data_IF_362790638609
#
_entry.id   IF_362790638609
#
_cell.length_a   1.000
_cell.length_b   1.000
_cell.length_c   1.000
_cell.angle_alpha   90.00
_cell.angle_beta   90.00
_cell.angle_gamma   90.00
#
_symmetry.space_group_name_H-M   'P 1'
#
loop_
_entity.id
_entity.type
_entity.pdbx_description
1 polymer ?
#
# COMPACT_ATOMS: atom_id res chain seq x y z
N UNK A 1 28.92 9.26 10.90
CA UNK A 1 28.80 7.96 10.01
C UNK A 1 27.75 7.86 8.50
N UNK A 2 28.39 8.10 7.61
CA UNK A 2 27.61 8.48 7.02
C UNK A 2 25.66 7.62 6.61
N UNK A 3 24.65 8.04 6.98
CA UNK A 3 23.30 7.62 6.39
C UNK A 3 23.15 7.46 4.73
N UNK A 4 23.84 7.60 4.10
CA UNK A 4 24.17 7.97 2.66
C UNK A 4 23.50 6.00 1.81
N UNK A 5 23.69 5.10 2.57
CA UNK A 5 23.32 3.64 2.28
C UNK A 5 21.43 3.79 2.25
N UNK A 6 21.05 4.41 2.58
CA UNK A 6 19.50 4.72 3.62
C UNK A 6 18.38 5.29 2.54
N UNK A 7 18.95 6.08 1.83
CA UNK A 7 18.53 7.17 0.61
C UNK A 7 18.64 6.44 -0.47
N UNK A 8 19.51 5.91 -0.81
CA UNK A 8 20.12 5.02 -2.07
C UNK A 8 18.82 4.02 -2.86
N UNK A 9 18.74 3.30 -0.93
CA UNK A 9 17.12 2.39 -1.35
C UNK A 9 16.04 2.73 -1.60
N UNK A 10 15.43 3.98 -0.92
CA UNK A 10 14.07 4.23 -1.83
C UNK A 10 14.10 5.11 -2.93
N UNK A 11 15.55 5.98 -3.16
CA UNK A 11 15.12 6.19 -4.86
C UNK A 11 15.64 5.20 -5.52
N UNK A 12 16.30 4.01 -5.38
CA UNK A 12 16.29 2.94 -6.07
C UNK A 12 14.92 2.21 -6.43
N UNK A 13 14.37 1.63 -4.94
CA UNK A 13 12.92 0.93 -5.18
C UNK A 13 11.86 1.85 -5.79
N UNK A 14 11.98 3.41 -5.60
CA UNK A 14 11.30 4.08 -6.44
C UNK A 14 11.49 4.08 -8.02
N UNK A 15 12.54 3.81 -8.10
CA UNK A 15 12.99 3.99 -9.88
C UNK A 15 12.75 2.75 -10.37
N UNK A 16 12.93 1.29 -9.76
CA UNK A 16 12.55 0.06 -10.01
C UNK A 16 10.74 0.06 -9.85
N UNK A 17 10.36 0.56 -9.10
CA UNK A 17 8.95 0.56 -9.42
C UNK A 17 8.01 1.05 -10.97
N UNK A 18 8.70 2.23 -11.39
CA UNK A 18 8.12 3.15 -12.32
C UNK A 18 9.17 1.98 -13.37
N UNK A 19 10.20 1.66 -13.38
CA UNK A 19 10.46 0.68 -14.67
C UNK A 19 9.59 -0.59 -14.98
N UNK A 20 8.93 -1.53 -13.82
CA UNK A 20 8.03 -1.95 -13.66
C UNK A 20 6.55 -1.98 -14.28
N UNK A 21 6.28 -0.55 -14.02
CA UNK A 21 5.00 -0.05 -14.54
C UNK A 21 4.97 0.12 -16.01
N UNK A 22 6.54 0.50 -16.29
CA UNK A 22 6.19 0.59 -17.94
C UNK A 22 6.20 -0.50 -18.45
N UNK A 23 7.06 -1.55 -18.01
CA UNK A 23 7.28 -2.91 -18.38
C UNK A 23 5.89 -3.62 -18.58
N UNK A 24 5.35 -3.49 -17.60
CA UNK A 24 4.25 -4.44 -17.24
C UNK A 24 2.63 -3.14 -18.60
N UNK A 25 2.39 -2.09 -18.49
CA UNK A 25 1.89 -1.31 -19.26
C UNK A 25 1.95 -1.69 -20.83
N UNK A 26 3.47 -2.38 -21.27
CA UNK A 26 3.87 -2.61 -22.97
C UNK A 26 3.17 -3.67 -22.49
N UNK A 27 3.80 -5.13 -21.74
CA UNK A 27 2.95 -6.00 -21.68
C UNK A 27 1.44 -6.32 -21.88
N UNK A 28 0.77 -5.26 -20.69
CA UNK A 28 -0.88 -5.22 -21.06
C UNK A 28 -1.22 -4.66 -22.70
N UNK A 29 -0.68 -3.99 -23.38
CA UNK A 29 -0.75 -3.26 -24.92
C UNK A 29 -0.55 -5.18 -25.42
N UNK A 30 0.16 -5.57 -25.08
CA UNK A 30 0.55 -6.53 -26.24
C UNK A 30 -0.23 -7.65 -25.99
N UNK A 31 -0.90 -8.44 -24.68
CA UNK A 31 -1.81 -9.03 -24.24
C UNK A 31 -3.17 -8.56 -25.18
N UNK A 32 -3.28 -7.38 -24.79
CA UNK A 32 -4.69 -6.88 -25.91
C UNK A 32 -4.39 -6.67 -27.39
N UNK A 33 -3.38 -7.27 -28.24
CA UNK A 33 -3.21 -7.65 -29.31
C UNK A 33 -3.51 -8.47 -29.81
N UNK A 34 -2.60 -9.18 -28.91
CA UNK A 34 -1.92 -10.78 -29.24
C UNK A 34 -3.13 -11.35 -28.93
N UNK A 35 -3.98 -11.57 -27.90
CA UNK A 35 -4.66 -12.91 -26.61
C UNK A 35 -6.12 -12.84 -28.04
N UNK A 36 -5.90 -14.44 -28.30
CA UNK A 36 -7.02 -14.87 -29.48
C UNK A 36 -8.28 -14.91 -28.28
N UNK A 37 -9.42 -14.51 -29.34
CA UNK A 37 -10.91 -14.28 -28.74
C UNK A 37 -11.54 -15.66 -27.94
N UNK A 38 -10.53 -17.07 -28.62
CA UNK A 38 -10.66 -18.16 -27.60
C UNK A 38 -9.47 -18.68 -27.09
N UNK A 39 -9.52 -19.12 -25.97
CA UNK A 39 -8.38 -19.55 -25.12
C UNK A 39 -9.08 -20.67 -24.06
N UNK A 40 -8.70 -21.93 -23.92
CA UNK A 40 -8.66 -23.00 -23.15
C UNK A 40 -7.57 -22.57 -21.99
N UNK A 41 -7.78 -22.69 -20.89
CA UNK A 41 -6.89 -23.27 -19.74
C UNK A 41 -6.73 -24.15 -19.80
N UNK A 42 -5.21 -24.47 -19.81
CA UNK A 42 -5.22 -26.56 -19.35
C UNK A 42 -5.03 -26.40 -18.11
N UNK A 43 -4.77 -25.43 -16.82
CA UNK A 43 -5.01 -25.81 -15.49
C UNK A 43 -5.77 -25.14 -15.05
N UNK A 44 -7.08 -24.84 -15.37
CA UNK A 44 -8.13 -24.02 -15.50
C UNK A 44 -8.70 -24.18 -13.46
N UNK A 45 -8.78 -25.52 -13.06
CA UNK A 45 -8.70 -25.90 -12.04
C UNK A 45 -7.69 -25.16 -10.74
N UNK A 46 -6.25 -25.83 -10.97
CA UNK A 46 -5.36 -25.22 -10.22
C UNK A 46 -5.54 -23.84 -9.94
N UNK A 47 -5.39 -23.52 -11.33
CA UNK A 47 -5.49 -21.83 -11.13
C UNK A 47 -6.07 -20.98 -9.65
N UNK A 48 -7.45 -21.50 -9.90
CA UNK A 48 -8.73 -21.31 -8.88
C UNK A 48 -8.18 -21.83 -7.69
N UNK A 49 -7.99 -22.97 -7.48
CA UNK A 49 -7.90 -23.59 -6.07
C UNK A 49 -6.47 -22.56 -5.44
N UNK A 50 -5.55 -22.16 -6.45
CA UNK A 50 -4.50 -21.97 -6.10
C UNK A 50 -4.66 -19.92 -5.75
N UNK A 51 -6.02 -19.50 -6.10
CA UNK A 51 -6.24 -18.12 -6.36
C UNK A 51 -7.02 -17.79 -4.78
N UNK A 52 -7.38 -19.29 -4.67
CA UNK A 52 -8.13 -19.30 -3.36
C UNK A 52 -7.82 -19.33 -2.05
N UNK A 53 -6.65 -20.54 -2.14
CA UNK A 53 -5.68 -21.03 -1.14
C UNK A 53 -5.12 -19.44 -1.08
N UNK A 54 -4.74 -18.79 -1.75
CA UNK A 54 -3.62 -17.20 -1.57
C UNK A 54 -5.09 -16.29 -0.54
N UNK A 55 -6.34 -16.43 -1.02
CA UNK A 55 -7.17 -15.71 -0.02
C UNK A 55 -7.50 -16.33 0.77
N UNK A 56 -7.56 -17.39 0.92
CA UNK A 56 -7.88 -18.36 2.39
C UNK A 56 -6.86 -17.80 3.16
N UNK A 57 -5.49 -18.01 3.07
CA UNK A 57 -4.17 -17.64 4.18
C UNK A 57 -4.16 -16.36 4.41
N UNK A 58 -4.60 -15.61 3.43
CA UNK A 58 -4.36 -13.90 3.51
C UNK A 58 -5.35 -13.75 4.78
N UNK A 59 -6.44 -14.16 4.64
CA UNK A 59 -7.79 -13.69 5.74
C UNK A 59 -7.30 -14.89 6.82
N UNK A 60 -7.01 -16.06 6.79
CA UNK A 60 -6.21 -16.53 8.11
C UNK A 60 -5.55 -15.68 8.95
N UNK A 61 -4.31 -15.50 7.92
CA UNK A 61 -3.33 -14.65 8.83
C UNK A 61 -3.74 -13.07 9.37
N UNK A 62 -5.05 -12.55 8.42
CA UNK A 62 -5.58 -11.29 9.03
C UNK A 62 -6.12 -11.89 10.46
N UNK A 63 -7.42 -12.71 10.43
CA UNK A 63 -7.87 -13.06 11.89
C UNK A 63 -6.82 -13.64 12.73
N UNK A 64 -5.99 -14.06 12.47
CA UNK A 64 -5.17 -14.71 13.87
C UNK A 64 -3.67 -13.30 13.89
N UNK A 65 -3.68 -12.65 13.59
CA UNK A 65 -2.80 -11.68 13.63
C UNK A 65 -3.75 -10.41 14.52
N UNK A 66 -4.91 -10.23 13.99
CA UNK A 66 -5.79 -9.66 15.07
C UNK A 66 -6.13 -10.46 16.28
N UNK A 67 -6.01 -11.81 16.62
CA UNK A 67 -6.55 -12.40 17.62
C UNK A 67 -5.62 -12.22 18.74
N UNK A 68 -4.07 -12.16 17.92
CA UNK A 68 -2.96 -11.84 18.93
C UNK A 68 -2.74 -10.57 18.81
N UNK A 69 -3.31 -9.13 18.67
CA UNK A 69 -2.99 -8.06 18.54
C UNK A 69 -2.05 -7.58 17.99
N UNK A 70 -0.84 -8.18 17.09
CA UNK A 70 0.23 -7.96 16.57
C UNK A 70 -0.23 -6.51 15.29
N UNK A 71 1.17 -6.30 14.78
CA UNK A 71 1.13 -5.14 14.03
C UNK A 71 0.60 -5.83 12.57
N UNK A 72 1.25 -7.15 11.79
CA UNK A 72 1.04 -7.94 10.97
C UNK A 72 -0.30 -7.87 10.71
N UNK A 73 -1.48 -7.61 11.34
CA UNK A 73 -2.78 -7.37 11.09
C UNK A 73 -3.00 -6.46 10.10
N UNK A 74 -2.03 -5.20 10.01
CA UNK A 74 -2.45 -4.02 9.08
C UNK A 74 -2.35 -4.46 7.64
N UNK A 75 -0.62 -4.66 7.39
CA UNK A 75 -0.71 -5.36 6.26
C UNK A 75 -1.19 -6.65 5.56
N UNK A 76 -2.02 -7.52 6.63
CA UNK A 76 -2.54 -8.92 6.04
C UNK A 76 -4.06 -8.35 5.76
N UNK A 77 -4.79 -7.58 6.59
CA UNK A 77 -5.59 -6.77 5.79
C UNK A 77 -5.92 -5.87 4.59
N UNK A 78 -4.79 -5.12 4.48
CA UNK A 78 -4.39 -5.07 3.41
C UNK A 78 -4.61 -5.76 2.24
N UNK A 79 -3.76 -6.74 1.98
CA UNK A 79 -3.53 -8.06 0.80
C UNK A 79 -5.00 -8.53 1.05
N UNK A 80 -5.92 -9.25 2.17
CA UNK A 80 -6.72 -9.01 2.69
C UNK A 80 -7.57 -8.83 1.38
N UNK A 81 -8.16 -7.83 1.73
CA UNK A 81 -9.32 -6.47 1.01
C UNK A 81 -9.12 -6.18 -0.67
N UNK A 82 -7.03 -6.98 -1.11
CA UNK A 82 -6.93 -6.44 -2.33
C UNK A 82 -7.63 -7.68 -2.87
N UNK A 83 -7.30 -8.98 -2.25
CA UNK A 83 -7.66 -10.49 -2.60
C UNK A 83 -9.43 -10.55 -3.22
N UNK A 84 -10.37 -9.90 -2.21
CA UNK A 84 -11.60 -9.77 -1.94
C UNK A 84 -11.97 -8.96 -3.67
N UNK A 85 -11.44 -7.69 -3.24
CA UNK A 85 -11.56 -7.19 -5.03
C UNK A 85 -11.77 -7.62 -5.72
N UNK A 86 -9.95 -8.85 -6.50
CA UNK A 86 -9.93 -9.44 -7.58
C UNK A 86 -10.57 -10.34 -7.18
N UNK A 87 -11.26 -11.35 -6.37
CA UNK A 87 -12.08 -12.00 -6.58
C UNK A 87 -13.25 -11.54 -6.78
N UNK A 88 -13.98 -10.52 -6.21
CA UNK A 88 -15.35 -10.06 -6.96
C UNK A 88 -15.68 -10.02 -8.42
N UNK A 89 -13.89 -9.42 -8.72
CA UNK A 89 -13.98 -8.89 -10.63
C UNK A 89 -13.90 -10.17 -11.11
N UNK A 90 -12.95 -11.23 -10.97
CA UNK A 90 -12.57 -11.82 -11.87
C UNK A 90 -13.67 -13.11 -11.39
N UNK A 91 -14.73 -13.31 -10.47
CA UNK A 91 -16.23 -14.13 -10.34
C UNK A 91 -17.26 -13.22 -11.84
N UNK A 92 -17.31 -12.00 -11.49
CA UNK A 92 -18.37 -11.34 -12.33
C UNK A 92 -17.67 -11.41 -14.22
N UNK A 93 -16.62 -11.47 -14.13
CA UNK A 93 -15.90 -11.66 -15.57
C UNK A 93 -15.79 -12.71 -16.13
N UNK A 94 -15.81 -13.59 -15.33
CA UNK A 94 -15.75 -15.48 -15.78
C UNK A 94 -16.87 -15.75 -15.73
N UNK A 95 -18.12 -15.46 -15.26
CA UNK A 95 -19.38 -16.08 -15.19
C UNK A 95 -20.00 -15.96 -16.51
N UNK A 96 -20.94 -16.85 -16.40
CA UNK A 96 -21.67 -17.38 -17.81
C UNK A 96 -23.29 -16.39 -17.62
N UNK A 97 -23.51 -15.62 -18.80
CA UNK A 97 -24.52 -14.97 -19.00
C UNK A 97 -26.04 -15.42 -18.07
N UNK A 98 -26.74 -14.96 -17.57
CA UNK A 98 -27.96 -15.48 -16.72
C UNK A 98 -28.09 -16.19 -15.33
N UNK A 99 -27.98 -16.87 -14.55
CA UNK A 99 -27.70 -17.14 -13.18
C UNK A 99 -26.48 -16.96 -12.42
N UNK A 100 -25.85 -17.66 -13.62
CA UNK A 100 -24.39 -17.42 -12.80
C UNK A 100 -23.64 -15.82 -12.70
N UNK A 101 -23.81 -15.03 -13.60
CA UNK A 101 -24.01 -13.38 -13.38
C UNK A 101 -24.53 -12.86 -12.62
N UNK A 102 -25.89 -13.02 -12.64
CA UNK A 102 -26.50 -12.78 -11.13
C UNK A 102 -25.96 -12.99 -10.00
N UNK A 103 -25.91 -14.21 -9.53
CA UNK A 103 -25.37 -14.76 -8.26
C UNK A 103 -23.78 -14.42 -8.31
N UNK A 104 -23.24 -13.94 -9.03
CA UNK A 104 -21.23 -13.17 -9.05
C UNK A 104 -21.59 -11.76 -8.84
N UNK A 105 -22.89 -11.13 -9.51
CA UNK A 105 -22.86 -9.80 -8.99
C UNK A 105 -23.57 -9.78 -7.54
N UNK A 106 -24.49 -10.19 -7.32
CA UNK A 106 -24.86 -10.35 -5.57
C UNK A 106 -23.80 -10.65 -4.80
N UNK A 107 -23.17 -11.47 -4.85
CA UNK A 107 -21.83 -11.80 -4.01
C UNK A 107 -20.85 -10.71 -3.94
N UNK A 108 -20.60 -10.14 -5.50
CA UNK A 108 -20.17 -9.01 -4.88
C UNK A 108 -20.18 -7.99 -4.65
N UNK A 109 -21.34 -7.50 -4.71
CA UNK A 109 -22.05 -6.19 -4.23
C UNK A 109 -22.13 -6.76 -2.52
N UNK A 110 -22.74 -7.87 -2.09
CA UNK A 110 -23.09 -7.98 -0.76
C UNK A 110 -22.04 -8.48 0.34
N UNK A 111 -20.71 -9.16 -0.39
CA UNK A 111 -19.75 -9.88 0.49
C UNK A 111 -18.97 -9.63 0.15
N UNK A 112 -18.24 -9.61 -1.02
CA UNK A 112 -16.93 -9.30 -1.47
C UNK A 112 -16.39 -7.59 -1.29
N UNK A 113 -16.90 -6.67 -2.26
CA UNK A 113 -16.74 -5.49 -2.08
C UNK A 113 -16.61 -4.99 -0.39
N UNK A 114 -17.97 -5.14 0.21
CA UNK A 114 -18.06 -4.85 1.46
C UNK A 114 -17.07 -5.31 2.72
N UNK A 115 -16.46 -6.43 2.28
CA UNK A 115 -15.66 -7.07 3.35
C UNK A 115 -14.09 -6.00 2.71
N UNK A 116 -13.96 -5.78 1.74
CA UNK A 116 -12.35 -5.22 0.91
C UNK A 116 -12.88 -3.63 2.07
N UNK A 117 -14.03 -3.45 1.50
CA UNK A 117 -14.37 -1.98 2.37
C UNK A 117 -13.69 -2.01 3.66
N UNK A 118 -14.82 -3.04 4.20
CA UNK A 118 -14.23 -2.80 5.69
C UNK A 118 -12.87 -3.21 5.97
N UNK A 119 -12.07 -4.14 5.49
CA UNK A 119 -10.96 -4.57 6.14
C UNK A 119 -10.09 -3.16 5.42
N UNK A 120 -10.06 -2.50 4.84
CA UNK A 120 -9.42 -1.46 4.11
C UNK A 120 -9.84 -0.26 5.29
N UNK A 121 -11.00 0.23 5.30
CA UNK A 121 -11.31 0.82 6.85
C UNK A 121 -10.45 0.19 8.00
N UNK A 122 -10.78 -0.54 8.17
CA UNK A 122 -9.40 -1.07 9.76
C UNK A 122 -8.38 -1.18 9.22
N UNK A 123 -7.58 -0.89 8.11
CA UNK A 123 -6.19 -1.20 8.30
C UNK A 123 -6.10 0.62 8.04
N UNK A 124 -6.73 1.09 7.71
CA UNK A 124 -6.64 2.50 7.69
C UNK A 124 -6.58 3.25 9.18
N UNK A 125 -7.49 2.66 10.13
CA UNK A 125 -7.86 3.17 11.48
C UNK A 125 -6.55 2.87 12.35
N UNK A 126 -6.50 1.62 12.11
CA UNK A 126 -4.86 1.01 12.63
C UNK A 126 -3.69 1.40 12.50
N UNK A 127 -3.32 1.87 11.31
CA UNK A 127 -2.34 2.81 10.79
C UNK A 127 -2.90 3.97 12.17
N UNK A 128 -3.70 4.89 11.70
CA UNK A 128 -3.46 5.85 12.40
C UNK A 128 -3.65 5.89 14.10
N UNK A 129 -4.32 4.67 14.63
CA UNK A 129 -3.92 4.28 16.10
C UNK A 129 -2.48 4.25 16.34
N UNK A 130 -2.06 3.56 15.74
CA UNK A 130 -0.47 2.90 15.67
C UNK A 130 0.69 4.28 15.47
N UNK A 131 0.07 4.89 14.49
CA UNK A 131 0.65 6.65 14.44
C UNK A 131 0.39 7.82 15.64
N UNK A 132 -1.06 7.55 16.36
CA UNK A 132 -1.26 8.39 17.60
C UNK A 132 -0.56 8.01 18.63
N UNK A 133 -0.49 6.54 19.01
CA UNK A 133 0.25 5.99 19.77
C UNK A 133 1.81 5.65 20.14
N UNK A 134 2.30 6.09 18.94
CA UNK A 134 3.71 6.18 18.67
C UNK A 134 4.04 7.57 19.29
N UNK A 135 3.19 8.66 18.51
CA UNK A 135 3.76 9.89 18.89
C UNK A 135 3.19 10.39 20.75
N UNK A 136 2.39 9.69 20.95
CA UNK A 136 2.05 9.74 22.54
C UNK A 136 3.12 9.33 23.57
N UNK A 137 3.61 8.30 23.27
CA UNK A 137 4.66 8.11 24.08
C UNK A 137 5.83 7.96 23.50
N UNK A 138 6.05 8.95 22.78
CA UNK A 138 6.93 9.92 22.56
C UNK A 138 7.04 11.58 23.36
N UNK A 139 6.13 12.00 23.87
CA UNK A 139 5.35 12.69 24.10
C UNK A 139 5.71 14.11 23.32
N UNK A 140 5.31 13.33 21.78
CA UNK A 140 5.01 14.50 20.92
C UNK A 140 3.46 14.88 20.53
N UNK A 141 3.23 16.18 20.13
CA UNK A 141 1.91 16.60 20.30
C UNK A 141 1.39 16.24 19.24
N UNK A 142 -0.34 15.91 19.11
CA UNK A 142 -0.72 15.05 17.62
C UNK A 142 -1.50 15.93 17.35
N UNK A 143 -0.74 16.93 16.38
CA UNK A 143 -1.36 17.79 15.12
C UNK A 143 -1.86 17.51 13.75
N UNK A 144 -1.42 16.06 13.23
CA UNK A 144 -2.17 15.64 12.42
C UNK A 144 -2.03 14.38 11.69
N UNK A 145 -2.55 13.48 11.48
CA UNK A 145 -2.54 12.12 11.61
C UNK A 145 -3.15 11.84 9.96
N UNK A 146 -2.33 12.72 8.96
CA UNK A 146 -2.76 12.40 7.27
C UNK A 146 -2.00 11.64 6.98
N UNK A 147 -2.18 10.26 6.40
CA UNK A 147 -1.42 9.24 5.38
C UNK A 147 -0.92 9.56 4.34
N UNK A 148 -1.62 10.33 3.96
CA UNK A 148 -0.71 11.57 3.03
C UNK A 148 0.46 12.39 2.87
N UNK A 149 0.11 13.11 3.55
CA UNK A 149 1.31 14.35 4.15
C UNK A 149 2.05 14.00 5.62
N UNK A 150 1.97 13.03 5.95
CA UNK A 150 2.71 12.34 7.33
C UNK A 150 3.84 11.22 6.62
N UNK A 151 5.34 12.39 6.53
CA UNK A 151 6.22 11.50 5.28
C UNK A 151 6.55 10.61 6.87
N UNK A 152 6.98 8.85 6.18
CA UNK A 152 7.09 8.10 6.72
C UNK A 152 8.52 8.03 7.67
N UNK A 153 8.30 7.54 8.86
CA UNK A 153 9.25 7.83 9.80
C UNK A 153 10.63 7.77 9.56
N UNK A 154 11.26 7.13 8.32
CA UNK A 154 12.50 6.81 7.94
C UNK A 154 12.81 7.71 7.02
N UNK A 155 12.41 8.46 6.17
CA UNK A 155 12.24 9.26 5.37
C UNK A 155 12.26 10.71 5.40
N UNK A 156 12.66 11.10 6.60
CA UNK A 156 12.59 12.38 7.46
C UNK A 156 13.79 13.31 6.36
N UNK A 157 13.27 14.28 5.31
CA UNK A 157 14.15 14.75 4.75
C UNK A 157 14.44 15.97 6.03
N UNK A 158 15.74 16.04 6.24
CA UNK A 158 16.18 16.72 7.69
C UNK A 158 16.22 18.33 6.63
N UNK A 159 15.21 18.99 6.76
CA UNK A 159 14.69 20.45 6.96
C UNK A 159 15.91 20.92 7.49
N UNK A 160 16.97 21.58 7.05
CA UNK A 160 17.85 22.19 7.10
C UNK A 160 16.85 23.67 7.90
N UNK A 161 17.22 23.83 9.38
CA UNK A 161 16.49 24.96 9.72
C UNK A 161 17.76 25.93 9.24
N UNK A 162 17.64 26.18 8.22
CA UNK A 162 19.08 27.41 8.02
C UNK A 162 18.79 28.53 9.04
N UNK A 163 19.83 28.70 9.90
CA UNK A 163 19.79 29.62 10.92
C UNK A 163 19.24 31.05 10.39
N UNK A 164 18.50 31.71 9.50
CA UNK A 164 18.52 33.10 9.80
C UNK A 164 18.92 33.56 10.95
N UNK A 165 20.10 33.59 11.28
CA UNK A 165 21.22 34.67 12.24
C UNK A 165 22.37 34.63 11.92
N UNK A 166 23.32 34.24 11.39
CA UNK A 166 24.76 34.61 11.19
C UNK A 166 25.05 35.73 10.09
N UNK A 167 24.14 37.06 10.21
CA UNK A 167 24.96 38.37 9.73
C UNK A 167 25.75 38.77 10.94
N UNK A 168 27.24 39.25 10.59
CA UNK A 168 27.95 39.79 11.39
C UNK A 168 28.58 41.06 10.13
N UNK A 169 27.80 41.48 9.68
CA UNK A 169 28.33 43.13 9.08
C UNK A 169 28.37 43.75 10.52
N UNK A 170 29.56 43.74 10.87
CA UNK A 170 30.33 45.05 11.47
C UNK A 170 32.02 44.56 11.66
N UNK A 171 31.87 45.25 10.14
CA UNK A 171 33.11 45.98 9.82
C UNK A 171 32.75 46.99 10.75
N UNK A 172 33.93 47.48 11.77
CA UNK A 172 34.75 48.78 12.09
C UNK A 172 36.18 48.43 13.11
N UNK A 173 37.25 48.38 12.08
CA UNK A 173 38.15 48.88 12.44
C UNK A 173 38.29 50.04 12.43
N UNK A 174 39.04 51.56 13.55
CA UNK A 174 40.20 51.56 13.68
C UNK A 174 40.81 51.92 14.85
N UNK A 175 42.14 51.71 15.03
CA UNK A 175 43.36 52.15 14.90
C UNK A 175 44.15 53.11 16.37
N UNK A 176 44.81 52.58 16.56
CA UNK A 176 45.87 53.33 17.35
C UNK A 176 45.87 54.83 18.00
N UNK A 177 45.45 54.50 19.84
CA UNK A 177 46.23 55.73 20.31
C UNK A 177 46.10 55.81 21.72
#
# INVERSE_FOLDING_TARGET
MRVSGRSNFVRFTERLLIFVIVVLLAWIIYLMLDLPVTYRAQNWDVAWIGFDLGMLVSLGATAWALWYRRQLAIPAAIISATFMVIDAWFDVVTSQAGFDLDAALLSAFLVELPLAAYLTYFARRAIRFSIINARRNAGLEVVTVSLIRTPLAFVDRGTSHRRADDDPAQDTTPEEA
#
